data_IF_565658784899
#
_entry.id   IF_565658784899
#
_cell.length_a   1.000
_cell.length_b   1.000
_cell.length_c   1.000
_cell.angle_alpha   90.00
_cell.angle_beta   90.00
_cell.angle_gamma   90.00
#
_symmetry.space_group_name_H-M   'P 1'
#
loop_
_entity.id
_entity.type
_entity.pdbx_description
1 polymer ?
#
# COMPACT_ATOMS: atom_id res chain seq x y z
N UNK A 1 9.10 3.31 -15.34
CA UNK A 1 9.19 3.51 -14.10
C UNK A 1 10.10 4.24 -13.28
N UNK A 2 9.42 5.57 -13.07
CA UNK A 2 10.25 6.56 -12.50
C UNK A 2 11.30 6.27 -11.46
N UNK A 3 10.35 6.07 -9.85
CA UNK A 3 10.10 5.98 -8.71
C UNK A 3 9.74 4.73 -7.91
N UNK A 4 9.41 3.65 -8.48
CA UNK A 4 8.65 2.64 -7.49
C UNK A 4 8.73 2.08 -6.16
N UNK A 5 9.67 2.59 -6.15
CA UNK A 5 10.19 2.32 -4.19
C UNK A 5 9.77 3.98 -3.55
N UNK A 6 9.29 5.18 -4.18
CA UNK A 6 8.64 6.21 -3.12
C UNK A 6 7.96 6.12 -2.18
N UNK A 7 7.30 4.24 -1.92
CA UNK A 7 6.80 4.26 -0.78
C UNK A 7 7.41 4.00 0.39
N UNK A 8 6.38 3.74 1.28
CA UNK A 8 7.28 3.56 2.80
C UNK A 8 6.83 2.07 2.47
N UNK A 9 8.13 1.44 3.21
CA UNK A 9 8.03 -0.12 3.37
C UNK A 9 6.54 -0.22 4.51
N UNK A 10 5.95 -1.40 3.91
CA UNK A 10 4.70 -2.04 4.34
C UNK A 10 4.72 -2.79 5.27
N UNK A 11 4.03 -3.16 6.09
CA UNK A 11 3.87 -4.24 7.33
C UNK A 11 4.29 -5.79 6.73
N UNK A 12 3.21 -5.82 5.57
CA UNK A 12 3.41 -6.92 5.26
C UNK A 12 4.62 -7.26 3.86
N UNK A 13 5.99 -8.06 3.92
CA UNK A 13 7.16 -8.44 3.08
C UNK A 13 6.77 -8.44 1.47
N UNK A 14 8.00 -7.40 0.99
CA UNK A 14 7.54 -7.00 -0.47
C UNK A 14 6.36 -6.22 -0.74
N UNK A 15 5.60 -5.71 0.21
CA UNK A 15 4.67 -4.66 0.46
C UNK A 15 5.61 -3.16 0.64
N UNK A 16 4.55 -2.23 0.04
CA UNK A 16 5.01 -0.38 0.07
C UNK A 16 3.93 0.17 0.13
N UNK A 17 3.62 1.60 1.25
CA UNK A 17 2.28 2.11 1.41
C UNK A 17 2.66 3.38 0.62
N UNK A 18 1.98 4.35 -0.12
CA UNK A 18 1.59 5.05 -0.82
C UNK A 18 0.88 6.04 0.18
N UNK A 19 1.78 7.00 0.54
CA UNK A 19 0.55 7.76 0.99
C UNK A 19 0.01 8.97 0.23
N UNK A 20 -1.04 8.95 -0.34
CA UNK A 20 -1.76 10.21 -1.33
C UNK A 20 -2.11 11.09 -0.56
N UNK A 21 -0.69 12.49 -1.26
CA UNK A 21 -1.18 13.99 -0.64
C UNK A 21 -2.27 14.61 -0.71
N UNK A 22 -2.61 14.89 0.23
CA UNK A 22 -4.40 15.81 0.06
C UNK A 22 -5.77 15.09 0.45
N UNK A 23 -4.97 13.67 0.72
CA UNK A 23 -6.22 12.64 0.67
C UNK A 23 -6.16 11.86 1.40
N UNK A 24 -7.27 11.33 1.86
CA UNK A 24 -7.44 10.19 3.40
C UNK A 24 -7.39 8.98 2.63
N UNK A 25 -6.59 8.33 1.26
CA UNK A 25 -6.25 7.31 0.98
C UNK A 25 -4.65 6.93 0.85
N UNK A 26 -4.43 5.97 1.29
CA UNK A 26 -3.69 4.79 1.07
C UNK A 26 -3.46 3.76 0.60
N UNK A 27 -2.20 3.42 -0.07
CA UNK A 27 -2.39 2.64 -1.15
C UNK A 27 -0.95 1.46 -0.75
N UNK A 28 -1.39 0.72 -0.77
CA UNK A 28 0.00 -0.70 -0.37
C UNK A 28 0.13 -1.60 -2.03
N UNK A 29 1.08 -1.02 -2.14
CA UNK A 29 1.39 -2.10 -3.46
C UNK A 29 2.74 -2.71 -3.56
N UNK A 30 3.34 -3.64 -4.62
CA UNK A 30 3.98 -4.29 -5.04
C UNK A 30 5.25 -3.96 -5.89
N UNK A 31 5.92 -3.94 -5.58
CA UNK A 31 7.30 -3.76 -6.78
C UNK A 31 7.89 -5.03 -7.28
N UNK A 32 7.62 -5.05 -8.72
CA UNK A 32 7.77 -6.17 -9.49
C UNK A 32 9.24 -5.65 -11.00
N UNK A 33 9.78 -6.10 -11.17
CA UNK A 33 10.87 -5.87 -12.25
C UNK A 33 10.47 -4.70 -13.30
N UNK A 34 9.10 -5.55 -13.99
CA UNK A 34 8.76 -4.68 -15.09
C UNK A 34 7.00 -4.44 -14.75
N UNK A 35 6.31 -4.22 -13.46
CA UNK A 35 5.15 -3.24 -12.97
C UNK A 35 4.99 -3.59 -11.33
N UNK A 36 4.13 -2.67 -11.24
CA UNK A 36 3.64 -2.46 -9.75
C UNK A 36 2.02 -2.93 -9.86
N UNK A 37 1.96 -3.47 -8.55
CA UNK A 37 0.75 -4.31 -8.49
C UNK A 37 0.37 -3.72 -7.42
N UNK A 38 -0.71 -2.98 -7.63
CA UNK A 38 -1.55 -2.68 -6.35
C UNK A 38 -2.35 -3.38 -6.15
N UNK A 39 -2.22 -3.52 -4.44
CA UNK A 39 -3.40 -4.54 -3.82
C UNK A 39 -4.54 -3.60 -3.37
N UNK A 40 -4.74 -2.97 -2.82
CA UNK A 40 -5.95 -2.15 -2.37
C UNK A 40 -5.88 -0.30 -2.46
N UNK A 41 -7.00 0.10 -2.75
CA UNK A 41 -7.19 1.63 -1.97
C UNK A 41 -7.92 1.42 -0.69
N UNK A 42 -7.02 2.53 0.26
CA UNK A 42 -7.72 2.03 1.30
C UNK A 42 -7.44 3.42 1.68
N UNK A 43 -8.84 3.69 2.71
CA UNK A 43 -9.19 5.02 3.19
C UNK A 43 -8.84 4.96 4.59
N UNK A 44 -8.20 5.49 5.34
CA UNK A 44 -6.85 5.94 6.52
C UNK A 44 -7.52 6.12 7.90
N UNK A 45 -9.06 6.50 7.63
CA UNK A 45 -10.26 6.67 8.64
C UNK A 45 -11.13 5.29 8.71
N UNK A 46 -10.93 4.50 7.87
CA UNK A 46 -11.22 3.33 8.07
C UNK A 46 -11.14 2.01 9.10
N UNK A 47 -11.88 1.80 9.54
CA UNK A 47 -12.04 1.14 10.60
C UNK A 47 -12.20 -0.07 10.27
N UNK A 48 -11.14 -1.06 10.18
CA UNK A 48 -11.06 -2.51 10.07
C UNK A 48 -11.98 -3.65 10.94
N UNK A 49 -12.35 -4.64 10.20
CA UNK A 49 -12.42 -5.46 11.84
C UNK A 49 -11.33 -6.19 12.04
N UNK A 50 -11.43 -6.34 13.09
CA UNK A 50 -10.34 -7.06 13.94
C UNK A 50 -10.17 -8.46 13.37
N UNK A 51 -9.10 -8.92 12.54
CA UNK A 51 -8.83 -10.06 11.96
C UNK A 51 -8.22 -10.04 10.71
N UNK A 52 -8.43 -8.64 10.16
CA UNK A 52 -7.52 -8.13 8.76
C UNK A 52 -5.98 -8.31 8.93
N UNK A 53 -5.57 -9.67 8.84
CA UNK A 53 -4.29 -9.73 9.12
C UNK A 53 -3.29 -11.08 9.52
N UNK A 54 -4.39 -11.99 9.80
CA UNK A 54 -3.74 -13.44 10.04
C UNK A 54 -4.14 -14.15 8.86
N UNK A 55 -3.37 -14.52 7.51
CA UNK A 55 -3.44 -15.13 7.01
C UNK A 55 -2.48 -14.96 5.87
#
# INVERSE_FOLDING_TARGET
>A
MEHPHLGRVGRVADTRELVITDTPYIVPYMVSEDRIILLRVLHGAQQWPEGFGEQ
#
